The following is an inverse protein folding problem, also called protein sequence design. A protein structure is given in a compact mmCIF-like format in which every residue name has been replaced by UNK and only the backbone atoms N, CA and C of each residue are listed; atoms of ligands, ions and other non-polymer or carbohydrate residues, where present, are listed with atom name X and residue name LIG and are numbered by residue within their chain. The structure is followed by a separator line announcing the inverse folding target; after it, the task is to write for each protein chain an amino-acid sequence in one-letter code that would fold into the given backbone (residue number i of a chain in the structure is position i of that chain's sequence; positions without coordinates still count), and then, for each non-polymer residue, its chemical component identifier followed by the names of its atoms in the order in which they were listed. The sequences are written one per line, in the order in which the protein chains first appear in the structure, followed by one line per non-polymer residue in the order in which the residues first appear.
data_IF_299320321840
#
_entry.id   IF_299320321840
#
_cell.length_a   1.000
_cell.length_b   1.000
_cell.length_c   1.000
_cell.angle_alpha   90.00
_cell.angle_beta   90.00
_cell.angle_gamma   90.00
#
_symmetry.space_group_name_H-M   'P 1'
#
loop_
_entity.id
_entity.type
_entity.pdbx_description
1 polymer ?
#
# COMPACT_ATOMS: atom_id res chain seq x y z
N UNK A 1 7.57 -1.55 23.74
CA UNK A 1 6.68 -2.22 23.43
C UNK A 1 6.09 -2.26 22.42
N UNK A 2 5.64 -0.88 22.12
CA UNK A 2 5.35 -0.07 20.70
C UNK A 2 6.57 -0.38 19.85
N UNK A 3 8.17 0.18 20.47
CA UNK A 3 9.01 0.39 19.43
C UNK A 3 9.50 -1.10 18.59
N UNK A 4 9.67 -2.22 19.35
CA UNK A 4 9.80 -3.62 18.84
C UNK A 4 8.80 -4.09 17.47
N UNK A 5 7.25 -3.71 17.77
CA UNK A 5 6.71 -4.16 16.58
C UNK A 5 6.71 -3.10 15.51
N UNK A 6 7.34 -2.24 15.74
CA UNK A 6 7.63 -0.97 14.33
C UNK A 6 8.67 -1.73 13.93
N UNK A 7 9.64 -1.60 14.42
CA UNK A 7 10.78 -2.12 14.15
C UNK A 7 11.22 -3.35 13.12
N UNK A 8 9.68 -4.62 13.95
CA UNK A 8 10.19 -5.88 13.01
C UNK A 8 9.34 -5.69 11.61
N UNK A 9 8.24 -4.70 11.59
CA UNK A 9 7.42 -4.40 10.61
C UNK A 9 8.68 -4.05 9.47
N UNK A 10 9.67 -2.75 9.78
CA UNK A 10 10.58 -2.40 8.93
C UNK A 10 11.54 -3.19 8.96
N UNK A 11 12.12 -4.07 9.46
CA UNK A 11 12.79 -5.35 9.08
C UNK A 11 12.52 -6.42 7.60
N UNK A 12 11.30 -6.38 8.05
CA UNK A 12 10.29 -7.57 7.21
C UNK A 12 10.25 -7.09 6.05
N UNK A 13 9.45 -5.40 5.72
CA UNK A 13 9.46 -5.10 4.49
C UNK A 13 10.88 -4.32 3.64
N UNK A 14 12.12 -4.11 4.44
CA UNK A 14 13.49 -3.66 3.61
C UNK A 14 14.60 -5.92 3.11
N UNK A 15 13.82 -6.92 3.90
CA UNK A 15 14.44 -7.79 3.91
C UNK A 15 13.96 -8.49 2.11
N UNK A 16 12.57 -8.53 2.25
CA UNK A 16 11.79 -8.45 0.86
C UNK A 16 11.81 -7.48 -0.44
N UNK A 17 11.79 -6.16 0.15
CA UNK A 17 12.40 -5.42 -1.21
C UNK A 17 13.38 -5.29 -1.67
N UNK A 18 14.44 -5.48 -0.56
CA UNK A 18 16.12 -6.01 -0.99
C UNK A 18 16.16 -7.22 -2.11
N UNK A 19 15.17 -8.03 -2.27
CA UNK A 19 15.12 -9.21 -2.54
C UNK A 19 14.71 -8.96 -4.44
N UNK A 20 13.51 -7.79 -4.19
CA UNK A 20 13.47 -7.69 -6.26
C UNK A 20 14.28 -6.56 -6.43
N UNK A 21 15.05 -5.71 -5.92
CA UNK A 21 15.74 -4.92 -6.19
C UNK A 21 17.20 -5.79 -6.96
N UNK A 22 17.29 -6.97 -6.08
CA UNK A 22 18.35 -7.50 -6.51
C UNK A 22 18.39 -8.63 -7.99
N UNK A 23 17.11 -9.27 -7.85
CA UNK A 23 16.32 -9.75 -8.95
C UNK A 23 15.89 -9.07 -10.25
N UNK A 24 15.60 -7.55 -10.04
CA UNK A 24 15.34 -6.91 -11.18
C UNK A 24 16.39 -6.36 -12.00
N UNK A 25 17.63 -6.01 -10.83
CA UNK A 25 19.04 -5.82 -11.73
C UNK A 25 19.68 -6.49 -12.73
N UNK A 26 19.19 -8.15 -12.19
CA UNK A 26 20.10 -8.74 -12.85
C UNK A 26 19.07 -9.04 -14.84
N UNK A 27 18.07 -9.01 -14.89
CA UNK A 27 17.57 -8.91 -15.71
C UNK A 27 17.57 -7.85 -16.32
N UNK A 28 18.08 -6.68 -16.39
CA UNK A 28 18.44 -5.48 -17.17
C UNK A 28 19.22 -5.35 -17.69
N UNK A 29 20.24 -6.31 -17.05
CA UNK A 29 21.85 -6.06 -17.78
C UNK A 29 22.07 -7.00 -19.12
N UNK A 30 21.01 -7.86 -19.34
CA UNK A 30 20.97 -8.75 -20.29
C UNK A 30 20.23 -8.57 -22.02
N UNK A 31 19.82 -7.30 -21.64
CA UNK A 31 19.43 -6.39 -23.16
C UNK A 31 19.98 -5.55 -23.85
N UNK A 32 20.84 -5.22 -23.19
CA UNK A 32 22.22 -4.02 -23.46
C UNK A 32 22.40 -4.35 -24.31
N UNK A 33 23.00 -5.63 -25.16
CA UNK A 33 24.25 -6.24 -25.77
C UNK A 33 23.84 -5.78 -27.34
N UNK A 34 22.68 -5.93 -27.61
CA UNK A 34 22.34 -6.34 -29.29
C UNK A 34 22.34 -4.94 -30.25
N UNK A 35 22.68 -3.81 -29.94
CA UNK A 35 22.28 -2.80 -30.53
C UNK A 35 23.25 -1.71 -31.38
N UNK A 36 24.32 -2.87 -31.87
CA UNK A 36 24.83 -1.74 -32.76
C UNK A 36 23.97 -1.51 -33.99
N UNK A 37 23.61 -0.35 -34.17
CA UNK A 37 23.02 0.76 -35.31
C UNK A 37 23.46 0.85 -36.22
N UNK A 38 22.98 -0.32 -37.56
CA UNK A 38 23.36 0.58 -38.87
C UNK A 38 22.88 1.66 -38.87
N UNK A 39 23.77 2.47 -39.40
CA UNK A 39 23.09 3.92 -39.41
C UNK A 39 22.93 4.16 -41.39
N UNK A 40 21.40 3.99 -41.21
CA UNK A 40 21.13 4.55 -42.98
C UNK A 40 20.49 5.68 -42.53
N UNK A 41 21.38 6.88 -43.10
CA UNK A 41 20.96 8.63 -43.02
C UNK A 41 19.93 8.72 -43.86
N UNK A 42 19.07 9.31 -43.25
CA UNK A 42 17.80 10.28 -43.40
C UNK A 42 18.14 12.13 -43.28
N UNK A 43 18.20 12.34 -43.88
CA UNK A 43 18.49 14.20 -43.21
C UNK A 43 17.49 14.84 -43.86
N UNK A 44 16.42 15.44 -42.64
CA UNK A 44 15.52 16.25 -42.46
C UNK A 44 15.23 17.21 -41.56
N UNK A 45 15.46 18.23 -42.09
CA UNK A 45 15.34 19.47 -41.43
C UNK A 45 15.28 19.67 -39.66
N UNK A 46 16.51 20.63 -39.36
CA UNK A 46 16.40 21.08 -38.15
C UNK A 46 14.55 22.42 -38.37
N UNK A 47 14.06 22.30 -37.20
CA UNK A 47 13.03 23.23 -36.84
C UNK A 47 13.16 23.31 -35.22
N UNK A 48 13.75 24.41 -34.84
CA UNK A 48 12.83 24.68 -33.96
C UNK A 48 13.04 24.50 -32.27
N UNK A 49 13.63 24.77 -31.96
CA UNK A 49 13.08 24.71 -30.32
C UNK A 49 11.98 25.89 -29.92
N UNK A 50 11.33 25.11 -29.16
CA UNK A 50 9.74 25.32 -28.05
C UNK A 50 9.48 24.03 -27.99
N UNK A 51 9.99 23.64 -26.68
CA UNK A 51 10.07 24.46 -25.31
C UNK A 51 8.06 24.32 -25.07
N UNK A 52 7.89 22.85 -24.92
CA UNK A 52 6.72 22.79 -24.07
C UNK A 52 6.61 21.34 -23.77
N UNK A 53 6.96 21.01 -22.69
CA UNK A 53 6.99 19.81 -21.99
C UNK A 53 5.12 19.34 -21.48
N UNK A 54 4.88 18.77 -22.36
CA UNK A 54 3.08 18.31 -21.69
C UNK A 54 3.44 16.73 -21.92
N UNK A 55 4.32 16.27 -20.69
CA UNK A 55 4.17 14.49 -20.44
C UNK A 55 4.26 14.35 -19.25
N UNK A 56 3.46 15.31 -18.19
CA UNK A 56 3.75 15.29 -16.84
C UNK A 56 2.19 15.70 -15.97
N UNK A 57 1.41 15.44 -16.70
CA UNK A 57 -0.11 15.76 -16.08
C UNK A 57 -0.49 14.13 -15.41
N UNK A 58 -0.26 13.10 -15.82
CA UNK A 58 -1.13 12.28 -15.49
C UNK A 58 -0.31 11.42 -14.20
N UNK A 59 1.36 11.52 -13.97
CA UNK A 59 1.28 11.07 -13.23
C UNK A 59 1.77 11.89 -11.50
N UNK A 60 1.70 12.99 -11.77
CA UNK A 60 1.41 14.01 -10.70
C UNK A 60 -0.06 14.01 -10.01
N UNK A 61 -1.16 14.07 -10.63
CA UNK A 61 -2.34 13.63 -10.43
C UNK A 61 -2.29 12.15 -9.18
N UNK A 62 -1.65 10.92 -9.74
CA UNK A 62 -1.90 9.56 -9.57
C UNK A 62 -1.60 10.01 -8.07
N UNK A 63 0.35 10.39 -8.09
CA UNK A 63 0.43 10.96 -6.76
C UNK A 63 0.11 11.26 -5.87
N UNK A 64 -0.93 12.41 -6.17
CA UNK A 64 -1.53 13.75 -5.01
C UNK A 64 -2.74 12.60 -5.31
N UNK A 65 -3.75 12.27 -5.68
CA UNK A 65 -4.55 10.86 -5.82
C UNK A 65 -4.11 9.75 -4.40
N UNK A 66 -3.18 9.14 -4.41
CA UNK A 66 -1.94 8.08 -3.61
C UNK A 66 -2.13 8.99 -2.21
N UNK A 67 -1.66 10.32 -1.87
CA UNK A 67 -1.69 11.22 -1.12
C UNK A 67 -3.14 11.64 -0.29
N UNK A 68 -4.28 11.31 -0.94
CA UNK A 68 -5.43 12.40 -0.58
C UNK A 68 -6.28 10.82 -0.36
N UNK A 69 -6.22 9.73 -1.06
CA UNK A 69 -7.52 8.54 -1.06
C UNK A 69 -7.51 7.88 0.35
N UNK A 70 -8.91 8.46 0.82
CA UNK A 70 -8.75 7.71 2.90
C UNK A 70 -9.26 6.41 2.02
N UNK A 71 -8.54 5.78 2.79
CA UNK A 71 -8.43 4.34 2.84
C UNK A 71 -9.29 3.80 3.30
N UNK A 72 -10.80 3.19 2.67
CA UNK A 72 -11.50 2.73 3.10
C UNK A 72 -11.42 1.23 3.74
N UNK A 73 -9.91 1.19 4.63
CA UNK A 73 -9.48 0.04 5.16
C UNK A 73 -9.01 0.45 6.52
N UNK A 74 -9.73 -0.85 7.47
CA UNK A 74 -9.09 -0.55 8.87
C UNK A 74 -8.40 -1.90 9.06
N UNK A 75 -7.15 -1.45 9.50
CA UNK A 75 -6.32 -2.22 10.84
C UNK A 75 -6.88 -2.03 12.20
N UNK A 76 -7.18 -3.33 12.53
CA UNK A 76 -7.95 -3.73 14.11
C UNK A 76 -6.80 -5.09 14.53
N UNK A 77 -6.66 -4.30 15.70
CA UNK A 77 -6.31 -5.28 16.73
C UNK A 77 -7.04 -6.02 17.66
N UNK A 78 -6.80 -7.03 18.25
CA UNK A 78 -7.56 -7.83 19.30
C UNK A 78 -6.67 -8.22 20.10
N UNK A 79 -7.43 -8.49 21.56
CA UNK A 79 -6.62 -9.65 22.83
C UNK A 79 -6.12 -10.81 21.98
N UNK A 80 -4.77 -11.67 22.82
CA UNK A 80 -4.74 -12.62 22.21
C UNK A 80 -5.74 -13.48 23.20
N UNK A 81 -6.47 -13.18 24.08
CA UNK A 81 -6.94 -13.83 25.49
C UNK A 81 -8.69 -14.29 25.05
N UNK A 82 -8.79 -13.01 24.48
CA UNK A 82 -10.48 -13.13 23.87
C UNK A 82 -9.96 -13.83 22.39
N UNK A 83 -9.48 -13.48 21.47
CA UNK A 83 -8.79 -14.35 20.37
C UNK A 83 -10.25 -12.95 18.96
N UNK A 84 -9.79 -14.10 18.26
CA UNK A 84 -10.58 -13.15 16.92
C UNK A 84 -11.88 -13.20 16.76
N UNK A 85 -12.63 -14.63 17.52
CA UNK A 85 -13.91 -14.97 16.91
C UNK A 85 -15.29 -14.06 17.07
N UNK A 86 -15.04 -13.03 18.40
CA UNK A 86 -16.23 -11.68 18.40
C UNK A 86 -15.84 -10.79 17.07
N UNK A 87 -14.49 -10.03 17.02
CA UNK A 87 -14.48 -9.63 15.41
C UNK A 87 -14.88 -10.10 14.82
N UNK A 88 -14.49 -11.37 14.35
CA UNK A 88 -14.91 -12.12 12.96
C UNK A 88 -16.62 -12.20 12.86
N UNK A 89 -17.53 -12.36 14.15
CA UNK A 89 -19.00 -12.09 13.98
C UNK A 89 -19.15 -10.41 13.49
N UNK A 90 -18.48 -10.07 13.93
CA UNK A 90 -18.88 -8.25 13.90
C UNK A 90 -18.70 -8.12 12.56
N UNK A 91 -17.71 -8.12 11.87
CA UNK A 91 -16.99 -8.25 10.08
C UNK A 91 -18.31 -8.40 9.63
N UNK A 92 -18.77 -9.67 9.65
CA UNK A 92 -19.75 -10.41 9.38
C UNK A 92 -21.08 -10.07 8.89
N UNK A 93 -21.66 -9.51 10.47
CA UNK A 93 -22.62 -8.34 10.70
C UNK A 93 -22.73 -6.92 10.00
N UNK A 94 -21.92 -6.66 10.29
CA UNK A 94 -21.75 -4.73 9.42
C UNK A 94 -21.71 -5.21 8.18
N UNK A 95 -21.26 -5.66 7.56
CA UNK A 95 -21.49 -6.09 5.87
C UNK A 95 -19.61 -5.80 5.50
N UNK A 96 -18.94 -5.84 6.14
CA UNK A 96 -17.57 -5.70 6.01
C UNK A 96 -16.75 -6.60 5.43
N UNK A 97 -15.53 -6.61 4.60
CA UNK A 97 -15.08 -7.68 4.14
C UNK A 97 -13.61 -7.57 4.86
N UNK A 98 -13.41 -8.94 4.99
CA UNK A 98 -11.84 -9.36 5.63
C UNK A 98 -11.08 -9.26 4.51
N UNK A 99 -9.72 -8.51 4.77
CA UNK A 99 -9.17 -8.97 3.49
C UNK A 99 -8.06 -9.28 4.15
N UNK A 100 -7.32 -9.42 5.35
CA UNK A 100 -6.34 -9.98 5.85
C UNK A 100 -6.50 -10.80 7.44
N UNK A 101 -5.35 -11.90 7.71
CA UNK A 101 -5.16 -12.02 9.47
C UNK A 101 -3.86 -11.82 9.34
N UNK A 102 -3.39 -11.17 10.03
CA UNK A 102 -1.88 -11.29 10.52
C UNK A 102 -1.38 -12.82 11.46
N UNK A 103 -0.90 -13.50 11.09
CA UNK A 103 -0.46 -14.81 11.50
C UNK A 103 0.40 -14.34 13.02
N UNK A 104 1.44 -14.07 12.69
CA UNK A 104 2.08 -13.04 13.90
C UNK A 104 1.99 -12.05 14.98
N UNK A 105 0.79 -11.34 14.12
CA UNK A 105 0.04 -10.08 15.21
C UNK A 105 -1.50 -10.60 15.43
N UNK A 106 -2.26 -10.03 16.39
CA UNK A 106 -3.58 -10.50 16.58
C UNK A 106 -4.07 -9.09 16.05
N UNK A 107 -4.30 -9.12 14.93
CA UNK A 107 -4.68 -7.90 13.81
C UNK A 107 -5.09 -8.98 12.54
N UNK A 108 -6.34 -7.71 11.93
CA UNK A 108 -6.98 -8.17 10.61
C UNK A 108 -7.17 -6.79 9.79
N UNK A 109 -7.04 -7.24 8.98
CA UNK A 109 -7.08 -6.37 7.81
C UNK A 109 -8.77 -5.85 7.63
N UNK A 110 -9.64 -5.02 7.33
CA UNK A 110 -10.72 -4.77 6.85
C UNK A 110 -11.26 -3.58 5.94
N UNK A 111 -11.90 -4.71 4.81
CA UNK A 111 -12.78 -3.53 3.89
C UNK A 111 -13.65 -2.84 4.15
N UNK A 112 -13.83 -1.55 4.78
CA UNK A 112 -15.85 -0.89 4.99
C UNK A 112 -15.99 -0.96 3.42
N UNK A 113 -17.47 -1.05 3.09
CA UNK A 113 -18.02 -0.21 2.38
C UNK A 113 -17.98 0.98 2.06
N UNK A 114 -17.63 1.28 0.30
CA UNK A 114 -17.23 2.65 0.01
C UNK A 114 -18.73 3.73 0.30
N UNK A 115 -20.43 3.13 0.87
CA UNK A 115 -21.40 3.86 1.12
C UNK A 115 -21.43 3.94 2.53
N UNK A 116 -20.46 3.28 3.14
CA UNK A 116 -20.33 3.42 4.79
C UNK A 116 -19.82 4.15 5.84
N UNK A 117 -20.36 4.98 6.44
CA UNK A 117 -19.57 5.87 7.34
C UNK A 117 -18.47 5.49 8.07
N UNK A 118 -17.06 5.03 7.66
CA UNK A 118 -16.00 4.94 7.97
C UNK A 118 -15.67 5.23 9.76
N UNK A 119 -16.14 6.23 10.17
CA UNK A 119 -15.73 6.59 11.67
C UNK A 119 -16.71 6.31 12.52
N UNK A 120 -18.17 5.82 11.92
CA UNK A 120 -19.38 4.93 12.61
C UNK A 120 -18.70 3.54 12.66
N UNK A 121 -18.42 3.17 11.71
CA UNK A 121 -17.33 1.49 11.68
C UNK A 121 -16.13 1.39 13.00
N UNK A 122 -15.67 2.20 12.66
CA UNK A 122 -14.11 2.17 13.45
C UNK A 122 -15.19 2.54 15.26
N UNK A 123 -15.96 3.29 15.07
CA UNK A 123 -17.00 3.63 16.77
C UNK A 123 -17.44 2.22 16.99
N UNK A 124 -17.94 1.35 15.97
CA UNK A 124 -18.86 0.11 16.07
C UNK A 124 -17.93 -0.91 16.17
N UNK A 125 -16.85 -0.69 15.34
CA UNK A 125 -15.45 -1.66 16.36
C UNK A 125 -14.81 -1.93 17.69
N UNK A 126 -14.83 -0.71 17.84
CA UNK A 126 -14.15 -0.31 19.02
C UNK A 126 -15.07 -0.83 20.15
N UNK A 127 -15.82 -1.16 20.22
CA UNK A 127 -17.01 -2.03 21.12
C UNK A 127 -16.69 -3.42 21.46
N UNK A 128 -16.25 -3.60 20.13
CA UNK A 128 -16.14 -5.42 20.26
C UNK A 128 -15.42 -6.08 20.82
N UNK A 129 -16.08 -7.26 21.78
CA UNK A 129 -15.42 -7.62 23.09
C UNK A 129 -13.84 -8.03 22.26
N UNK A 130 -12.53 -7.58 23.35
CA UNK A 130 -11.46 -8.07 23.19
C UNK A 130 -10.75 -7.05 21.95
N UNK A 131 -11.38 -6.15 20.91
CA UNK A 131 -11.00 -5.22 20.40
C UNK A 131 -9.82 -4.05 21.51
N UNK A 132 -8.68 -4.01 20.85
CA UNK A 132 -7.54 -3.14 21.28
C UNK A 132 -7.66 -1.80 20.76
N UNK A 133 -7.48 -1.86 19.35
CA UNK A 133 -7.61 -0.72 18.51
C UNK A 133 -8.19 -1.14 17.03
N UNK A 134 -8.51 0.20 16.70
CA UNK A 134 -9.03 0.05 15.43
C UNK A 134 -8.45 1.58 14.61
N UNK A 135 -7.53 1.88 13.45
CA UNK A 135 -7.04 2.11 12.46
C UNK A 135 -7.38 2.41 11.73
N UNK A 136 -7.45 3.51 10.64
CA UNK A 136 -7.48 3.83 9.00
C UNK A 136 -6.26 3.17 9.15
N UNK A 137 -5.86 2.71 7.23
CA UNK A 137 -5.06 1.85 7.00
C UNK A 137 -4.55 2.96 6.20
N UNK A 138 -3.69 4.44 6.94
CA UNK A 138 -2.91 5.24 6.58
C UNK A 138 -1.51 5.03 6.11
N UNK A 139 -0.59 5.76 5.09
CA UNK A 139 0.57 6.05 5.17
C UNK A 139 1.31 6.75 5.91
N UNK A 140 1.65 5.97 6.96
CA UNK A 140 2.43 6.78 8.06
C UNK A 140 3.69 7.25 7.26
N UNK A 141 3.76 8.92 7.99
CA UNK A 141 4.96 9.55 7.58
C UNK A 141 6.18 9.39 8.72
N UNK A 142 7.36 9.22 8.14
CA UNK A 142 8.47 8.93 9.69
C UNK A 142 8.78 10.16 10.34
N UNK A 143 8.64 10.86 10.57
CA UNK A 143 9.05 12.39 11.08
C UNK A 143 10.84 11.91 11.43
#
# INVERSE_FOLDING_TARGET
MQNYLYLCNTYLKEKNMMRYIKASLLLVGFLLVQSTTAMAQCPIKEQIMNGDDEGEGLEKERREREKTSVSHTLIIFFDRKTGNKPLLKAIKKQGCTLLYKYKEFSGVAVKVDENQDIDKAIADFRKVKGVVSVNKDGIMQLQ
#
